data_IF_496552011220
#
_entry.id   IF_496552011220
#
_cell.length_a   1.000
_cell.length_b   1.000
_cell.length_c   1.000
_cell.angle_alpha   90.00
_cell.angle_beta   90.00
_cell.angle_gamma   90.00
#
_symmetry.space_group_name_H-M   'P 1'
#
loop_
_entity.id
_entity.type
_entity.pdbx_description
1 polymer ?
#
# COMPACT_ATOMS: atom_id res chain seq x y z
N UNK A 1 22.29 5.32 -15.01
CA UNK A 1 22.36 4.05 -14.58
C UNK A 1 24.10 3.63 -14.67
N UNK A 2 24.32 3.87 -16.22
CA UNK A 2 25.32 3.31 -17.22
C UNK A 2 26.87 4.42 -16.24
N UNK A 3 26.06 5.54 -15.41
CA UNK A 3 27.36 6.46 -15.05
C UNK A 3 28.03 5.66 -13.78
N UNK A 4 27.25 4.47 -13.43
CA UNK A 4 27.85 4.27 -11.76
C UNK A 4 28.40 3.13 -12.04
N UNK A 5 28.29 2.18 -13.37
CA UNK A 5 29.10 1.34 -13.63
C UNK A 5 30.34 1.55 -14.21
N UNK A 6 30.21 2.84 -15.18
CA UNK A 6 31.88 3.29 -15.40
C UNK A 6 32.64 3.59 -14.62
N UNK A 7 31.92 4.08 -13.37
CA UNK A 7 33.05 4.63 -12.14
C UNK A 7 33.82 3.39 -11.65
N UNK A 8 33.06 2.32 -11.29
CA UNK A 8 33.68 1.06 -10.74
C UNK A 8 34.98 0.59 -11.81
N UNK A 9 34.30 0.41 -13.13
CA UNK A 9 35.64 -0.02 -14.32
C UNK A 9 37.29 0.72 -14.27
N UNK A 10 36.94 1.78 -13.58
CA UNK A 10 38.51 2.61 -13.83
C UNK A 10 39.18 1.78 -12.46
N UNK A 11 38.74 1.52 -11.49
CA UNK A 11 39.94 1.39 -10.39
C UNK A 11 40.87 0.24 -10.54
N UNK A 12 42.13 1.14 -10.49
CA UNK A 12 43.88 0.13 -10.62
C UNK A 12 43.37 -1.41 -9.60
N UNK A 13 43.55 -2.34 -10.18
CA UNK A 13 43.66 -3.96 -10.01
C UNK A 13 44.98 -4.28 -10.20
N UNK A 14 45.40 -5.21 -9.06
CA UNK A 14 46.59 -6.22 -9.33
C UNK A 14 46.37 -6.97 -10.11
N UNK A 15 47.75 -7.55 -10.21
CA UNK A 15 47.62 -8.11 -11.84
C UNK A 15 47.21 -9.72 -11.20
N UNK A 16 46.57 -9.99 -10.07
CA UNK A 16 45.93 -11.11 -9.54
C UNK A 16 43.96 -10.75 -9.42
N UNK A 17 43.84 -9.40 -9.74
CA UNK A 17 42.44 -9.26 -10.02
C UNK A 17 41.88 -8.54 -8.67
N UNK A 18 42.50 -8.28 -7.87
CA UNK A 18 42.48 -7.85 -6.31
C UNK A 18 42.19 -6.18 -6.21
N UNK A 19 41.49 -5.59 -5.59
CA UNK A 19 41.76 -4.02 -4.96
C UNK A 19 43.09 -4.12 -4.20
N UNK A 20 43.69 -3.28 -4.63
CA UNK A 20 44.88 -2.75 -3.77
C UNK A 20 44.87 -1.89 -2.71
N UNK A 21 45.34 -1.44 -1.57
CA UNK A 21 45.39 -0.72 -0.71
C UNK A 21 45.90 1.08 -1.63
N UNK A 22 45.17 1.89 -0.82
CA UNK A 22 45.01 3.26 -1.61
C UNK A 22 46.47 3.99 -0.95
N UNK A 23 47.28 3.55 0.42
CA UNK A 23 48.13 3.88 1.00
C UNK A 23 49.83 4.05 -0.07
N UNK A 24 49.89 4.60 -0.26
CA UNK A 24 51.63 4.37 -1.18
C UNK A 24 52.56 4.04 0.13
N UNK A 25 52.71 2.53 -0.69
CA UNK A 25 53.73 1.60 0.10
C UNK A 25 53.53 0.30 0.68
N UNK A 26 52.02 -0.27 0.51
CA UNK A 26 51.01 -0.91 1.29
C UNK A 26 50.89 -1.57 0.46
N UNK A 27 51.14 -3.37 0.41
CA UNK A 27 51.37 -4.41 -0.11
C UNK A 27 49.85 -5.10 -0.09
N UNK A 28 49.11 -4.98 0.42
CA UNK A 28 47.85 -5.61 0.66
C UNK A 28 46.66 -5.99 -0.25
N UNK A 29 46.04 -6.31 -0.81
CA UNK A 29 44.85 -6.35 -1.79
C UNK A 29 43.53 -7.67 -0.87
N UNK A 30 42.54 -7.00 -1.63
CA UNK A 30 41.80 -7.18 -1.24
C UNK A 30 40.47 -7.67 -2.05
N UNK A 31 39.94 -8.80 -1.69
CA UNK A 31 38.91 -9.06 -2.62
C UNK A 31 37.61 -8.57 -3.58
N UNK A 32 37.34 -7.95 -2.81
CA UNK A 32 36.44 -6.90 -2.58
C UNK A 32 36.54 -5.16 -2.85
N UNK A 33 35.85 -4.04 -3.06
CA UNK A 33 36.30 -2.99 -2.83
C UNK A 33 34.86 -2.99 -1.52
N UNK A 34 35.43 -2.67 -0.37
CA UNK A 34 34.67 -3.26 0.52
C UNK A 34 34.75 -2.76 1.78
N UNK A 35 34.56 -3.24 3.18
CA UNK A 35 34.30 -2.76 4.28
C UNK A 35 35.74 -3.29 4.90
N UNK A 36 36.37 -4.44 4.47
CA UNK A 36 37.31 -4.76 5.46
C UNK A 36 38.48 -4.11 4.38
N UNK A 37 38.49 -3.71 2.94
CA UNK A 37 39.39 -2.71 2.40
C UNK A 37 39.57 -1.22 3.50
N UNK A 38 38.91 -0.60 3.35
CA UNK A 38 38.21 0.77 4.18
C UNK A 38 38.96 0.74 5.48
N UNK A 39 38.58 -0.59 6.42
CA UNK A 39 39.13 -0.57 7.63
C UNK A 39 40.30 -0.91 7.81
N UNK A 40 40.76 -1.70 6.99
CA UNK A 40 42.76 -1.87 7.20
C UNK A 40 43.04 -0.20 6.35
N UNK A 41 42.67 0.69 5.35
CA UNK A 41 42.92 1.79 5.37
C UNK A 41 43.20 2.74 6.53
N UNK A 42 41.85 2.62 7.27
CA UNK A 42 42.03 3.33 8.68
C UNK A 42 42.84 3.32 8.98
N UNK A 43 43.98 1.85 9.32
CA UNK A 43 44.79 1.89 10.48
C UNK A 43 46.04 2.33 9.44
N UNK A 44 45.93 3.41 8.51
CA UNK A 44 47.44 3.85 7.80
C UNK A 44 47.21 5.18 8.35
N UNK A 45 48.38 6.23 9.02
CA UNK A 45 48.58 7.45 9.29
C UNK A 45 49.35 8.06 8.31
N UNK A 46 48.70 9.43 7.40
CA UNK A 46 47.87 9.71 7.96
C UNK A 46 46.64 8.92 6.76
N UNK A 47 45.47 8.64 6.73
CA UNK A 47 44.78 7.84 6.22
C UNK A 47 44.76 8.60 4.67
N UNK A 48 44.28 7.32 3.54
CA UNK A 48 44.41 7.25 2.11
C UNK A 48 43.33 8.66 1.87
N UNK A 49 43.12 9.34 1.12
CA UNK A 49 42.02 10.14 0.67
C UNK A 49 41.57 9.58 -0.51
N UNK A 50 39.91 9.30 -0.18
CA UNK A 50 39.22 8.72 -0.74
C UNK A 50 38.65 9.37 -1.50
N UNK A 51 38.71 9.55 -3.20
CA UNK A 51 37.96 9.99 -4.32
C UNK A 51 36.41 9.72 -3.52
N UNK A 52 35.52 10.79 -3.55
CA UNK A 52 33.93 10.92 -3.15
C UNK A 52 33.44 10.39 -4.18
N UNK A 53 32.99 9.03 -3.95
CA UNK A 53 31.47 8.85 -4.78
C UNK A 53 30.90 9.30 -4.01
N UNK A 54 29.63 9.79 -4.23
CA UNK A 54 27.88 10.09 -3.38
C UNK A 54 27.58 8.93 -2.96
N UNK A 55 27.72 8.60 -1.54
CA UNK A 55 27.29 7.00 -0.96
C UNK A 55 25.31 7.83 -0.58
N UNK A 56 24.72 6.55 -0.68
CA UNK A 56 23.24 6.96 -0.13
C UNK A 56 23.42 7.25 1.45
N UNK A 57 22.56 8.68 1.52
CA UNK A 57 22.19 8.91 3.17
C UNK A 57 21.65 7.73 3.93
N UNK A 58 22.45 6.51 4.35
CA UNK A 58 22.20 6.06 5.67
C UNK A 58 21.56 6.73 6.62
N UNK A 59 20.56 7.75 6.91
CA UNK A 59 20.49 8.39 8.02
C UNK A 59 21.27 8.02 9.54
N UNK A 60 22.05 8.19 10.05
CA UNK A 60 22.50 7.80 11.44
C UNK A 60 22.03 9.25 12.61
N UNK A 61 21.67 9.21 13.51
CA UNK A 61 21.77 10.18 14.40
C UNK A 61 23.18 10.75 14.57
N UNK A 62 23.35 11.62 13.92
CA UNK A 62 24.71 12.66 14.57
C UNK A 62 23.76 13.53 15.42
N UNK A 63 24.01 13.06 16.90
CA UNK A 63 24.33 14.50 18.22
C UNK A 63 24.98 14.92 17.76
N UNK A 64 24.30 16.38 17.15
CA UNK A 64 24.76 18.02 17.00
C UNK A 64 24.27 18.62 17.89
N UNK A 65 24.79 18.91 18.53
CA UNK A 65 24.45 20.63 19.43
C UNK A 65 23.00 21.38 19.56
N UNK A 66 22.42 21.17 20.31
CA UNK A 66 21.11 22.04 20.73
C UNK A 66 21.51 23.53 20.20
N UNK A 67 21.40 24.00 19.08
CA UNK A 67 21.31 25.16 18.48
C UNK A 67 20.00 25.57 18.31
N UNK A 68 19.00 26.14 18.99
CA UNK A 68 17.73 26.86 18.19
C UNK A 68 17.11 26.66 17.36
N UNK A 69 17.03 25.53 16.78
CA UNK A 69 15.80 24.93 15.34
C UNK A 69 15.31 24.31 16.07
N UNK A 70 14.82 24.41 16.86
CA UNK A 70 13.05 23.84 16.91
C UNK A 70 12.37 24.54 15.59
N UNK A 71 12.83 24.39 13.90
CA UNK A 71 11.70 24.89 13.07
C UNK A 71 10.50 24.90 13.05
N UNK A 72 9.86 25.67 13.48
CA UNK A 72 8.47 25.51 14.26
C UNK A 72 7.71 24.63 12.71
N UNK A 73 7.22 23.75 13.44
CA UNK A 73 6.59 23.02 12.72
C UNK A 73 5.20 23.20 12.35
N UNK A 74 4.94 23.18 10.96
CA UNK A 74 3.85 23.55 9.90
C UNK A 74 2.77 22.44 10.08
N UNK A 75 2.09 22.03 11.26
CA UNK A 75 1.10 21.21 11.38
C UNK A 75 -0.03 21.09 10.17
N UNK A 76 -0.37 22.47 9.93
CA UNK A 76 -1.17 22.91 8.82
C UNK A 76 -0.79 22.52 7.11
N UNK A 77 0.15 22.65 6.79
CA UNK A 77 0.72 22.06 5.82
C UNK A 77 0.91 20.74 5.80
N UNK A 78 1.30 20.07 7.27
CA UNK A 78 2.19 18.83 7.14
C UNK A 78 0.70 17.94 6.67
N UNK A 79 -0.35 17.99 7.86
CA UNK A 79 -1.81 17.55 7.19
C UNK A 79 -2.22 17.45 6.56
N UNK A 80 -2.50 19.14 5.71
CA UNK A 80 -3.39 18.90 4.43
C UNK A 80 -2.52 18.01 3.08
N UNK A 81 -1.11 18.20 2.73
CA UNK A 81 -0.34 17.11 2.48
C UNK A 81 -0.37 16.09 2.54
N UNK A 82 -0.70 15.62 3.85
CA UNK A 82 -0.56 14.23 4.38
C UNK A 82 -1.80 13.55 3.96
N UNK A 83 -2.89 14.43 4.47
CA UNK A 83 -4.06 14.14 3.87
C UNK A 83 -4.68 13.99 2.38
N UNK A 84 -3.99 15.14 1.44
CA UNK A 84 -4.16 15.01 0.03
C UNK A 84 -3.50 13.71 -0.47
N UNK A 85 -2.09 13.18 0.10
CA UNK A 85 -1.23 12.01 0.14
C UNK A 85 -2.22 10.82 0.10
N UNK A 86 -2.65 10.56 1.17
CA UNK A 86 -3.40 9.60 1.61
C UNK A 86 -5.02 9.22 0.48
N UNK A 87 -5.65 10.71 0.53
CA UNK A 87 -6.98 10.54 -0.62
C UNK A 87 -6.41 10.05 -1.74
N UNK A 88 -5.39 10.63 -2.33
CA UNK A 88 -5.02 10.25 -3.74
C UNK A 88 -4.83 8.50 -3.80
N UNK A 89 -4.37 8.16 -2.72
CA UNK A 89 -4.12 6.94 -2.57
C UNK A 89 -4.80 6.01 -2.76
N UNK A 90 -6.01 6.41 -2.24
CA UNK A 90 -7.43 6.47 -1.74
C UNK A 90 -8.36 5.39 -3.22
N UNK A 91 -8.53 7.19 -3.81
CA UNK A 91 -9.03 7.58 -5.15
C UNK A 91 -8.42 6.32 -6.07
N UNK A 92 -6.96 6.26 -6.03
CA UNK A 92 -6.85 5.62 -7.09
C UNK A 92 -6.75 4.17 -6.80
N UNK A 93 -6.88 3.91 -5.69
CA UNK A 93 -7.08 1.96 -5.17
C UNK A 93 -9.11 2.15 -5.97
N UNK A 94 -10.18 2.69 -5.24
CA UNK A 94 -11.38 2.92 -5.47
C UNK A 94 -11.44 2.83 -7.65
N UNK A 95 -10.49 3.58 -8.12
CA UNK A 95 -10.41 3.58 -9.41
C UNK A 95 -10.01 2.20 -10.29
N UNK A 96 -8.61 1.83 -9.17
CA UNK A 96 -8.88 0.64 -10.06
C UNK A 96 -9.72 -0.61 -9.76
N UNK A 97 -10.18 -0.58 -8.65
CA UNK A 97 -11.65 -1.42 -8.58
C UNK A 97 -12.17 -1.41 -9.53
N UNK A 98 -12.84 0.02 -10.25
CA UNK A 98 -13.50 0.60 -10.84
C UNK A 98 -13.13 -0.17 -12.54
N UNK A 99 -11.91 0.08 -12.52
CA UNK A 99 -11.61 -0.25 -14.10
C UNK A 99 -11.30 -1.92 -14.35
N UNK A 100 -11.51 -2.45 -13.19
CA UNK A 100 -11.18 -3.87 -12.79
C UNK A 100 -9.49 -4.15 -13.15
N UNK A 101 -8.61 -3.52 -13.00
CA UNK A 101 -7.13 -3.56 -13.05
C UNK A 101 -6.76 -4.49 -11.19
N UNK A 102 -6.87 -5.65 -11.27
CA UNK A 102 -6.18 -6.56 -10.45
C UNK A 102 -4.70 -6.08 -10.19
N UNK A 103 -4.10 -6.31 -10.91
CA UNK A 103 -2.49 -5.68 -10.67
C UNK A 103 -2.42 -4.32 -10.26
N UNK A 104 -3.10 -3.51 -10.14
CA UNK A 104 -3.15 -2.57 -9.39
C UNK A 104 -3.69 -2.43 -8.35
N UNK A 105 -4.60 -2.84 -8.18
CA UNK A 105 -4.81 -3.44 -6.52
C UNK A 105 -3.82 -3.62 -5.82
N UNK A 106 -3.10 -5.16 -6.23
CA UNK A 106 -2.45 -5.66 -5.95
C UNK A 106 -1.26 -4.70 -5.64
N UNK A 107 -1.04 -4.15 -5.91
CA UNK A 107 0.21 -2.91 -5.17
C UNK A 107 0.19 -2.35 -4.59
N UNK A 108 -1.56 -1.86 -4.57
CA UNK A 108 -1.71 -0.78 -3.48
C UNK A 108 -1.67 -1.49 -2.09
N UNK A 109 -2.48 -3.30 -2.44
CA UNK A 109 -1.92 -3.79 -1.08
C UNK A 109 -0.86 -3.59 -0.64
N UNK A 110 0.11 -3.57 -1.25
CA UNK A 110 1.70 -3.37 -0.72
C UNK A 110 1.86 -2.24 0.02
N UNK A 111 1.48 -1.38 -0.11
CA UNK A 111 1.06 0.38 0.48
C UNK A 111 0.57 0.01 1.14
N UNK A 112 -0.91 -0.60 1.70
CA UNK A 112 -1.89 -0.81 2.13
C UNK A 112 -1.03 -1.47 3.66
N UNK A 113 -0.49 -2.19 3.16
CA UNK A 113 0.32 -3.40 4.29
C UNK A 113 1.37 -2.15 4.92
N UNK A 114 2.08 -1.49 4.26
CA UNK A 114 2.48 -0.64 5.45
C UNK A 114 2.16 0.05 6.28
N UNK A 115 0.96 0.44 5.90
CA UNK A 115 0.10 1.65 6.06
C UNK A 115 -0.36 1.19 7.75
N UNK A 116 -1.07 -0.12 7.18
CA UNK A 116 -1.93 -0.90 8.59
C UNK A 116 -0.62 -1.44 9.59
N UNK A 117 0.47 -1.87 9.06
CA UNK A 117 1.38 -1.89 10.17
C UNK A 117 2.48 -0.87 10.90
N UNK A 118 2.26 0.29 10.03
CA UNK A 118 2.82 1.16 11.17
C UNK A 118 1.42 1.51 12.24
N UNK A 119 0.09 1.72 11.57
CA UNK A 119 -1.18 1.55 12.63
C UNK A 119 -0.48 0.70 13.48
N UNK A 120 -1.27 1.30 14.59
CA UNK A 120 -1.24 0.42 16.09
C UNK A 120 -2.14 -1.02 16.03
N UNK A 121 -3.28 -0.61 15.84
CA UNK A 121 -4.84 -0.68 15.80
C UNK A 121 -5.17 -1.85 14.54
N UNK A 122 -4.08 -1.30 13.48
CA UNK A 122 -4.62 -2.38 11.77
C UNK A 122 -3.70 -3.80 11.67
N UNK A 123 -2.87 -4.01 12.92
CA UNK A 123 -1.73 -5.47 12.59
C UNK A 123 -2.76 -6.56 12.06
N UNK A 124 -4.01 -6.98 12.02
CA UNK A 124 -4.94 -7.87 11.81
C UNK A 124 -5.02 -7.44 9.83
N UNK A 125 -4.93 -6.20 9.44
CA UNK A 125 -5.08 -6.03 7.48
C UNK A 125 -3.92 -5.90 7.33
N UNK A 126 -2.72 -5.68 8.19
CA UNK A 126 -1.64 -6.06 7.94
C UNK A 126 -1.47 -7.44 7.09
N UNK A 127 -1.46 -8.48 8.43
CA UNK A 127 -1.14 -9.71 8.17
C UNK A 127 -2.35 -9.77 6.65
N UNK A 128 -3.46 -9.94 6.33
CA UNK A 128 -4.47 -9.80 5.22
C UNK A 128 -4.12 -9.58 4.36
N UNK A 129 -2.92 -8.31 4.26
CA UNK A 129 -2.46 -8.16 3.24
C UNK A 129 -0.94 -8.69 2.91
N UNK A 130 -0.36 -9.14 3.95
CA UNK A 130 0.84 -10.11 3.70
C UNK A 130 0.36 -11.17 3.15
N UNK A 131 -1.24 -11.77 3.51
CA UNK A 131 -1.24 -12.79 2.91
C UNK A 131 -1.81 -12.51 1.46
N UNK A 132 -2.63 -12.36 1.30
CA UNK A 132 -2.81 -12.12 -0.55
C UNK A 132 -1.47 -12.28 -1.19
N UNK A 133 -0.46 -11.51 -0.49
CA UNK A 133 1.27 -11.69 -1.38
C UNK A 133 1.59 -13.52 -1.76
N UNK A 134 1.91 -13.62 -0.15
CA UNK A 134 1.84 -15.26 -0.48
C UNK A 134 1.16 -15.84 -1.29
N UNK A 135 -0.37 -15.73 -1.62
CA UNK A 135 -0.86 -16.51 -2.58
C UNK A 135 -0.82 -16.44 -3.62
N UNK A 136 -0.64 -14.79 -3.96
CA UNK A 136 0.23 -14.85 -5.38
C UNK A 136 1.36 -15.44 -5.69
N UNK A 137 2.33 -15.11 -4.76
CA UNK A 137 3.51 -15.40 -5.54
C UNK A 137 4.27 -16.63 -4.58
N UNK A 138 3.56 -17.30 -4.10
CA UNK A 138 3.83 -18.41 -3.77
C UNK A 138 3.06 -19.52 -3.45
N UNK A 139 1.33 -19.67 -2.75
CA UNK A 139 0.67 -20.72 -2.39
C UNK A 139 -0.10 -21.37 -3.46
N UNK A 140 -0.60 -19.98 -4.14
CA UNK A 140 -1.65 -20.87 -5.56
C UNK A 140 -0.21 -20.37 -7.18
N UNK A 141 -1.15 -22.18 -7.38
CA UNK A 141 -0.37 -21.95 -9.10
C UNK A 141 -0.22 -20.99 -10.19
N UNK A 142 0.33 -20.72 -10.68
CA UNK A 142 0.23 -19.43 -11.61
C UNK A 142 -1.20 -19.34 -12.24
N UNK A 143 -1.62 -20.06 -12.20
CA UNK A 143 -3.48 -19.86 -13.40
C UNK A 143 -4.06 -19.97 -12.04
N UNK A 144 -4.45 -20.21 -10.77
CA UNK A 144 -5.56 -19.57 -9.50
C UNK A 144 -4.84 -18.47 -9.52
N UNK A 145 -3.21 -17.73 -9.51
CA UNK A 145 -2.89 -16.37 -8.48
C UNK A 145 -3.25 -15.25 -10.21
N UNK A 146 -3.18 -15.73 -11.26
CA UNK A 146 -3.73 -14.81 -12.38
C UNK A 146 -5.49 -15.19 -11.89
N UNK A 147 -6.00 -16.00 -11.64
CA UNK A 147 -7.66 -15.90 -11.17
C UNK A 147 -7.70 -15.05 -10.04
N UNK A 148 -6.79 -15.11 -9.03
CA UNK A 148 -6.83 -14.34 -7.97
C UNK A 148 -7.08 -12.76 -8.33
N UNK A 149 -5.67 -12.50 -8.72
CA UNK A 149 -5.38 -10.99 -9.26
C UNK A 149 -7.00 -10.54 -10.30
N UNK A 150 -6.89 -11.33 -11.11
CA UNK A 150 -8.39 -10.76 -11.73
C UNK A 150 -9.48 -10.48 -11.63
N UNK A 151 -10.02 -11.63 -10.72
CA UNK A 151 -11.41 -11.65 -10.11
C UNK A 151 -11.46 -11.19 -8.39
N UNK A 152 -10.89 -9.61 -8.50
CA UNK A 152 -10.69 -8.77 -7.28
C UNK A 152 -12.30 -7.77 -7.45
N UNK A 153 -12.29 -7.81 -8.61
CA UNK A 153 -13.82 -6.93 -9.03
C UNK A 153 -14.64 -7.57 -9.98
N UNK A 154 -16.30 -7.57 -10.17
CA UNK A 154 -16.93 -7.87 -10.63
C UNK A 154 -17.80 -7.13 -11.63
N UNK A 155 -18.20 -6.88 -12.99
CA UNK A 155 -18.93 -6.15 -13.73
C UNK A 155 -19.93 -7.31 -14.08
N UNK A 156 -21.27 -6.80 -13.42
CA UNK A 156 -22.47 -7.11 -13.46
C UNK A 156 -23.03 -6.46 -15.06
N UNK A 157 -22.98 -5.45 -15.38
CA UNK A 157 -23.60 -4.28 -16.00
C UNK A 157 -22.84 -4.83 -17.72
N UNK A 158 -21.76 -5.13 -17.19
CA UNK A 158 -20.82 -5.19 -18.80
C UNK A 158 -20.25 -3.91 -19.25
N UNK A 159 -20.57 -2.88 -17.75
CA UNK A 159 -20.11 -1.19 -18.89
C UNK A 159 -18.55 -0.92 -18.55
N UNK A 160 -18.15 0.12 -18.96
CA UNK A 160 -16.57 0.74 -18.55
C UNK A 160 -16.71 1.62 -16.92
N UNK A 161 -15.71 0.76 -16.22
CA UNK A 161 -15.44 1.93 -15.30
C UNK A 161 -16.50 1.18 -14.02
N UNK A 162 -17.63 -0.02 -14.12
CA UNK A 162 -18.79 -0.08 -13.75
C UNK A 162 -18.08 -1.14 -13.23
N UNK A 163 -17.23 -2.00 -12.38
CA UNK A 163 -16.78 -3.07 -11.67
C UNK A 163 -17.35 -2.50 -10.42
N UNK A 164 -17.40 -3.42 -9.18
CA UNK A 164 -17.74 -3.44 -8.28
C UNK A 164 -17.24 -4.21 -7.13
N UNK A 165 -16.09 -4.08 -5.81
CA UNK A 165 -15.31 -5.09 -5.07
C UNK A 165 -16.41 -6.43 -5.54
N UNK A 166 -15.46 -7.41 -5.67
CA UNK A 166 -15.70 -8.92 -5.59
C UNK A 166 -16.97 -9.09 -4.07
N UNK A 167 -16.30 -8.70 -2.78
CA UNK A 167 -16.64 -8.86 -1.55
C UNK A 167 -18.29 -8.03 -1.19
N UNK A 168 -18.41 -6.70 -2.30
CA UNK A 168 -19.83 -6.25 -2.65
C UNK A 168 -20.78 -6.85 -2.69
N UNK A 169 -20.12 -7.73 -4.16
CA UNK A 169 -20.77 -8.67 -5.06
C UNK A 169 -21.59 -9.56 -4.04
N UNK A 170 -20.74 -10.21 -3.02
CA UNK A 170 -21.06 -11.51 -2.28
C UNK A 170 -21.99 -10.97 -1.25
N UNK A 171 -22.32 -9.87 -0.99
CA UNK A 171 -22.20 -9.10 0.16
C UNK A 171 -24.26 -8.97 -0.16
N UNK A 172 -24.19 -8.26 -1.40
CA UNK A 172 -25.58 -8.07 -2.60
C UNK A 172 -26.11 -9.73 -2.47
N UNK A 173 -25.56 -10.61 -2.98
CA UNK A 173 -25.96 -12.33 -2.60
C UNK A 173 -26.26 -12.52 -1.85
N UNK A 174 -25.31 -12.24 -0.39
CA UNK A 174 -26.21 -12.56 0.60
C UNK A 174 -27.11 -11.87 1.35
N UNK A 175 -27.61 -10.90 1.05
CA UNK A 175 -28.36 -9.75 1.46
C UNK A 175 -29.98 -10.46 0.53
N UNK A 176 -29.61 -11.04 -0.73
CA UNK A 176 -30.88 -10.97 -1.26
C UNK A 176 -31.66 -12.50 -0.92
N UNK A 177 -30.31 -14.00 -0.33
CA UNK A 177 -30.35 -14.93 -0.08
C UNK A 177 -31.33 -14.75 1.44
N UNK A 178 -30.88 -14.24 2.51
CA UNK A 178 -31.34 -13.54 3.80
C UNK A 178 -33.27 -13.61 3.87
N UNK A 179 -32.98 -12.21 2.54
CA UNK A 179 -34.82 -12.15 2.33
C UNK A 179 -35.48 -13.31 1.81
N UNK A 180 -35.23 -13.99 1.09
CA UNK A 180 -35.49 -15.20 0.15
C UNK A 180 -35.87 -16.32 1.18
N UNK A 181 -34.92 -16.33 2.51
CA UNK A 181 -35.02 -17.48 3.61
C UNK A 181 -36.26 -16.70 4.59
N UNK A 182 -35.82 -15.11 4.92
CA UNK A 182 -37.14 -15.01 5.75
C UNK A 182 -38.34 -14.89 5.28
N UNK A 183 -38.58 -14.67 3.90
CA UNK A 183 -40.06 -14.96 3.21
C UNK A 183 -40.29 -16.49 3.07
N UNK A 184 -39.73 -17.23 3.21
CA UNK A 184 -40.28 -18.85 3.68
C UNK A 184 -40.85 -18.61 4.85
N UNK A 185 -40.99 -18.24 5.76
CA UNK A 185 -41.55 -18.40 6.71
C UNK A 185 -41.44 -19.72 7.61
N UNK A 186 -42.74 -19.98 8.17
CA UNK A 186 -42.14 -21.12 8.56
C UNK A 186 -42.01 -22.58 7.80
N UNK A 187 -41.72 -22.44 6.58
CA UNK A 187 -41.22 -23.50 5.84
C UNK A 187 -39.74 -23.63 5.02
N UNK A 188 -39.16 -22.70 6.54
CA UNK A 188 -37.63 -23.31 6.55
C UNK A 188 -37.24 -24.18 6.85
N UNK A 189 -36.48 -25.10 5.92
CA UNK A 189 -36.04 -26.21 5.98
C UNK A 189 -34.60 -26.00 4.91
N UNK A 190 -33.56 -26.73 5.27
CA UNK A 190 -32.07 -27.44 4.12
C UNK A 190 -32.42 -27.30 2.72
N UNK A 191 -33.58 -28.17 2.40
CA UNK A 191 -34.03 -28.10 1.17
C UNK A 191 -34.53 -27.26 0.68
N UNK A 192 -35.15 -26.51 1.50
CA UNK A 192 -35.71 -25.28 0.35
C UNK A 192 -35.01 -24.18 0.53
N UNK A 193 -34.11 -23.99 1.45
CA UNK A 193 -32.65 -22.83 1.26
C UNK A 193 -31.67 -23.41 0.64
N UNK A 194 -31.47 -24.90 0.36
CA UNK A 194 -30.49 -25.29 -0.86
C UNK A 194 -31.14 -24.88 -1.94
N UNK A 195 -32.18 -25.22 -2.15
CA UNK A 195 -33.29 -25.14 -3.79
C UNK A 195 -33.34 -23.32 -4.05
N UNK A 196 -33.36 -22.36 -3.13
CA UNK A 196 -33.21 -20.75 -3.35
C UNK A 196 -31.64 -20.58 -3.58
N UNK A 197 -30.69 -20.92 -2.78
CA UNK A 197 -29.43 -20.89 -3.13
C UNK A 197 -28.79 -20.89 -4.75
N UNK A 198 -29.47 -22.15 -4.73
CA UNK A 198 -29.03 -23.12 -6.15
C UNK A 198 -29.49 -22.42 -7.29
N UNK A 199 -30.85 -21.64 -6.97
CA UNK A 199 -31.48 -20.93 -8.25
C UNK A 199 -31.50 -19.39 -8.14
N UNK A 200 -30.52 -18.87 -7.10
CA UNK A 200 -30.19 -17.53 -6.83
C UNK A 200 -30.42 -16.47 -8.44
N UNK A 201 -29.04 -17.28 -8.95
CA UNK A 201 -28.97 -16.13 -9.91
C UNK A 201 -29.87 -16.07 -11.52
N UNK A 202 -30.95 -17.54 -11.62
CA UNK A 202 -32.02 -17.47 -12.14
C UNK A 202 -33.04 -17.28 -11.95
N UNK A 203 -33.33 -16.55 -10.80
CA UNK A 203 -34.39 -16.32 -10.41
C UNK A 203 -34.14 -14.97 -10.37
N UNK A 204 -33.01 -14.31 -9.79
CA UNK A 204 -33.06 -12.72 -10.24
C UNK A 204 -33.06 -12.21 -12.00
N UNK A 205 -32.20 -13.03 -12.22
CA UNK A 205 -32.62 -12.89 -14.02
C UNK A 205 -33.59 -12.56 -14.56
N UNK A 206 -34.59 -13.38 -14.07
CA UNK A 206 -35.80 -13.64 -14.51
C UNK A 206 -36.91 -12.37 -14.04
N UNK A 207 -36.32 -11.99 -12.46
CA UNK A 207 -37.31 -11.07 -11.65
C UNK A 207 -36.69 -9.37 -12.74
N UNK A 208 -35.51 -9.98 -13.18
CA UNK A 208 -35.04 -8.45 -13.87
C UNK A 208 -35.41 -8.26 -15.26
N UNK A 209 -35.69 -9.29 -15.84
CA UNK A 209 -36.23 -9.37 -17.09
C UNK A 209 -37.63 -9.05 -17.03
N UNK A 210 -39.11 -9.40 -16.26
CA UNK A 210 -40.30 -9.83 -16.28
C UNK A 210 -40.33 -7.84 -15.69
N UNK A 211 -39.08 -7.43 -14.28
CA UNK A 211 -39.36 -5.97 -14.22
C UNK A 211 -39.31 -4.90 -15.47
N UNK A 212 -38.36 -5.00 -16.18
CA UNK A 212 -38.66 -4.52 -17.54
C UNK A 212 -39.43 -4.86 -18.83
N UNK A 213 -39.68 -5.85 -18.41
CA UNK A 213 -41.22 -5.73 -19.84
C UNK A 213 -42.24 -5.23 -19.40
N UNK A 214 -42.60 -5.33 -17.58
CA UNK A 214 -43.44 -4.56 -17.07
C UNK A 214 -43.95 -2.89 -16.76
N UNK A 215 -42.57 -2.11 -17.37
CA UNK A 215 -42.25 -1.04 -17.69
C UNK A 215 -42.08 -0.52 -15.93
N UNK A 216 -42.49 -0.94 -15.18
CA UNK A 216 -42.76 -1.02 -13.50
C UNK A 216 -41.20 -0.66 -13.51
N UNK A 217 -40.69 0.59 -13.04
CA UNK A 217 -39.67 1.34 -13.21
C UNK A 217 -39.35 1.00 -11.38
N UNK A 218 -38.74 0.62 -10.96
CA UNK A 218 -37.57 0.19 -9.40
C UNK A 218 -38.28 1.60 -8.84
N UNK A 219 -39.13 1.66 -7.79
CA UNK A 219 -38.69 2.43 -6.82
C UNK A 219 -37.52 2.44 -5.78
N UNK A 220 -36.62 2.63 -6.77
CA UNK A 220 -35.26 2.86 -6.12
C UNK A 220 -35.01 3.65 -5.17
N UNK A 221 -35.30 3.89 -4.22
CA UNK A 221 -35.33 4.96 -3.03
C UNK A 221 -34.22 6.24 -3.61
N UNK A 222 -35.05 7.15 -3.78
CA UNK A 222 -34.37 8.26 -4.73
C UNK A 222 -33.29 8.39 -3.28
N UNK A 223 -31.84 8.05 -3.36
CA UNK A 223 -30.84 8.59 -3.43
C UNK A 223 -30.87 9.99 -4.12
N UNK A 224 -30.78 11.19 -3.90
CA UNK A 224 -31.19 12.48 -4.61
C UNK A 224 -29.14 12.30 -4.15
N UNK A 225 -27.84 11.92 -5.13
CA UNK A 225 -26.96 12.68 -4.94
C UNK A 225 -26.84 14.10 -4.64
N UNK A 226 -26.92 13.81 -2.90
CA UNK A 226 -26.66 15.40 -2.56
C UNK A 226 -25.79 16.17 -3.39
N UNK A 227 -26.03 17.54 -3.45
CA UNK A 227 -24.61 18.54 -4.62
C UNK A 227 -23.74 19.11 -3.53
N UNK A 228 -22.66 18.24 -3.98
CA UNK A 228 -21.36 18.54 -2.64
C UNK A 228 -20.60 19.53 -3.36
N UNK A 229 -20.95 20.00 -4.66
CA UNK A 229 -20.26 21.24 -5.56
C UNK A 229 -19.70 22.52 -4.57
N UNK A 230 -20.78 22.92 -3.96
CA UNK A 230 -21.14 23.99 -3.13
C UNK A 230 -20.34 24.09 -1.74
N UNK A 231 -20.14 22.20 -1.06
CA UNK A 231 -19.27 22.19 -0.43
C UNK A 231 -18.06 22.24 -0.78
N UNK A 232 -17.85 21.51 -1.68
CA UNK A 232 -15.97 21.38 -2.36
C UNK A 232 -15.73 22.85 -2.25
N UNK A 233 -16.54 23.90 -3.04
CA UNK A 233 -15.84 24.77 -3.20
C UNK A 233 -15.88 25.88 -1.87
N UNK A 234 -16.38 25.88 -1.03
CA UNK A 234 -15.92 26.64 0.61
C UNK A 234 -14.45 25.58 1.21
N UNK A 235 -14.62 24.24 0.95
CA UNK A 235 -13.66 23.80 1.25
C UNK A 235 -12.37 23.80 0.44
N UNK A 236 -11.98 24.87 -1.07
CA UNK A 236 -11.07 24.77 -1.81
C UNK A 236 -10.84 26.63 -1.15
N UNK A 237 -12.42 27.32 -1.03
CA UNK A 237 -11.85 28.82 -0.69
C UNK A 237 -10.81 28.94 0.37
N UNK A 238 -11.60 28.30 1.61
CA UNK A 238 -10.51 27.84 2.97
C UNK A 238 -8.84 27.82 2.27
N UNK A 239 -9.12 26.57 1.76
CA UNK A 239 -7.62 26.05 1.90
C UNK A 239 -6.49 26.86 1.28
N UNK A 240 -7.24 27.77 0.05
CA UNK A 240 -6.66 28.61 -0.17
C UNK A 240 -6.07 30.31 0.59
N UNK A 241 -7.03 30.15 0.87
CA UNK A 241 -7.36 31.48 2.03
C UNK A 241 -6.30 31.30 3.19
N UNK A 242 -6.08 29.91 3.83
CA UNK A 242 -5.25 29.75 4.65
C UNK A 242 -3.77 30.01 4.10
N UNK A 243 -3.35 29.58 2.92
CA UNK A 243 -2.67 29.01 2.17
C UNK A 243 -1.96 27.73 2.74
N UNK A 244 -2.74 26.61 2.74
CA UNK A 244 -2.35 25.47 3.75
C UNK A 244 -1.55 24.46 2.69
N UNK A 245 -0.83 24.88 1.58
CA UNK A 245 -0.12 24.01 0.61
C UNK A 245 1.17 24.68 0.97
N UNK A 246 1.27 25.90 1.27
CA UNK A 246 2.45 26.60 1.22
C UNK A 246 3.30 26.08 2.60
N UNK A 247 4.26 26.01 2.58
CA UNK A 247 4.99 25.95 4.13
C UNK A 247 4.94 27.29 4.59
N UNK A 248 4.87 27.35 5.82
CA UNK A 248 4.49 28.70 6.75
C UNK A 248 5.07 27.85 8.17
N UNK A 249 6.01 29.30 8.55
CA UNK A 249 6.58 28.51 10.03
C UNK A 249 5.44 28.80 11.19
N UNK A 250 5.52 27.64 12.26
CA UNK A 250 4.49 27.44 13.42
C UNK A 250 3.28 27.60 13.27
N UNK A 251 2.63 27.13 12.38
CA UNK A 251 0.97 26.81 12.11
C UNK A 251 0.72 25.90 13.08
N UNK A 252 -0.23 26.16 13.84
CA UNK A 252 -0.73 24.70 14.98
C UNK A 252 -1.79 24.57 14.89
N UNK A 253 -2.94 23.39 14.42
CA UNK A 253 -4.29 23.77 14.86
C UNK A 253 -4.86 23.26 16.15
N UNK A 254 -5.56 24.09 16.56
CA UNK A 254 -6.36 24.07 17.83
C UNK A 254 -6.48 22.71 18.79
N UNK A 255 -7.04 21.60 18.15
CA UNK A 255 -7.45 20.18 18.66
C UNK A 255 -6.15 19.15 17.86
N UNK A 256 -5.39 19.24 17.56
CA UNK A 256 -4.36 18.42 16.80
C UNK A 256 -3.22 19.30 16.42
N UNK A 257 -1.69 18.76 17.40
CA UNK A 257 -0.84 19.32 17.25
C UNK A 257 0.49 18.03 17.03
N UNK A 258 1.31 18.53 16.32
CA UNK A 258 2.66 18.08 16.05
C UNK A 258 2.60 16.85 15.19
N UNK A 259 1.29 17.29 14.13
CA UNK A 259 1.47 16.42 13.05
C UNK A 259 2.27 16.07 11.93
N UNK A 260 2.47 14.74 11.39
CA UNK A 260 3.62 14.23 10.98
C UNK A 260 3.12 14.16 9.46
N UNK A 261 4.19 14.94 8.46
CA UNK A 261 3.35 14.56 7.43
C UNK A 261 3.35 13.06 6.68
N UNK A 262 4.47 12.37 7.05
CA UNK A 262 4.80 11.22 6.84
C UNK A 262 4.12 9.78 7.82
N UNK A 263 2.64 9.45 7.26
CA UNK A 263 2.69 8.09 8.35
C UNK A 263 3.16 7.11 8.34
N UNK A 264 4.46 6.94 7.71
CA UNK A 264 5.32 5.56 7.81
C UNK A 264 6.70 6.20 8.75
N UNK A 265 6.83 7.57 9.12
CA UNK A 265 7.59 7.41 9.97
C UNK A 265 8.17 7.05 11.04
N UNK A 266 7.39 6.38 11.99
CA UNK A 266 7.62 5.49 12.51
C UNK A 266 7.95 3.85 12.41
N UNK A 267 7.69 3.72 11.24
CA UNK A 267 7.80 2.42 10.98
C UNK A 267 9.34 1.66 10.72
N UNK A 268 9.60 0.68 11.25
CA UNK A 268 10.96 0.26 11.43
C UNK A 268 10.95 -0.99 10.42
N UNK A 269 11.51 -0.93 9.37
CA UNK A 269 11.60 -1.24 7.95
C UNK A 269 12.27 -2.61 8.33
N UNK A 270 13.53 -2.73 9.17
CA UNK A 270 13.96 -4.05 9.70
C UNK A 270 12.39 -4.87 10.53
N UNK A 271 12.26 -4.35 11.43
CA UNK A 271 11.25 -5.03 12.11
C UNK A 271 9.87 -5.36 11.21
N UNK A 272 9.62 -4.85 10.25
CA UNK A 272 8.84 -5.21 9.23
C UNK A 272 9.48 -6.28 8.11
N UNK A 273 10.70 -6.68 7.72
CA UNK A 273 10.71 -7.55 7.62
C UNK A 273 11.42 -8.80 8.20
N UNK A 274 11.85 -9.01 9.57
CA UNK A 274 11.56 -9.96 10.24
C UNK A 274 10.22 -10.65 10.59
N UNK A 275 9.40 -9.28 10.55
CA UNK A 275 7.70 -10.30 10.51
C UNK A 275 7.30 -10.39 9.85
N UNK A 276 7.30 -10.17 7.75
CA UNK A 276 7.79 -10.96 6.91
C UNK A 276 8.03 -12.39 6.88
N UNK A 277 9.11 -12.66 7.66
CA UNK A 277 10.04 -13.46 7.63
C UNK A 277 9.47 -14.54 8.33
N UNK A 278 8.84 -14.17 10.13
CA UNK A 278 8.58 -15.07 10.86
C UNK A 278 7.37 -15.83 10.20
N UNK A 279 6.33 -14.69 9.33
CA UNK A 279 5.10 -15.07 9.36
C UNK A 279 5.35 -16.15 7.83
N UNK A 280 6.31 -15.96 7.07
CA UNK A 280 6.70 -16.86 5.83
C UNK A 280 7.36 -18.32 6.19
N UNK A 281 7.86 -18.52 7.34
CA UNK A 281 8.20 -19.44 8.08
C UNK A 281 6.93 -20.45 9.01
N UNK A 282 5.70 -19.78 9.10
CA UNK A 282 4.53 -20.20 9.49
C UNK A 282 4.10 -20.63 8.42
N UNK A 283 3.89 -20.25 7.32
CA UNK A 283 3.43 -20.97 6.14
C UNK A 283 4.09 -22.21 6.29
N UNK A 284 5.35 -22.07 5.82
CA UNK A 284 6.34 -23.53 5.66
C UNK A 284 5.59 -24.35 6.27
N UNK A 285 5.64 -24.17 7.63
CA UNK A 285 5.26 -25.23 9.02
C UNK A 285 3.82 -25.53 9.02
N UNK A 286 3.09 -25.20 7.50
CA UNK A 286 1.15 -25.27 7.97
C UNK A 286 0.40 -24.34 8.69
N UNK A 287 1.20 -24.01 9.68
CA UNK A 287 0.69 -22.95 10.73
C UNK A 287 -0.10 -22.48 10.43
N UNK A 288 -1.47 -22.63 10.62
CA UNK A 288 -2.00 -21.31 9.99
C UNK A 288 -1.97 -19.95 10.29
N UNK A 289 -1.52 -18.81 9.63
CA UNK A 289 -1.58 -17.55 9.89
C UNK A 289 -2.77 -16.57 10.64
N UNK A 290 -3.91 -17.72 11.40
CA UNK A 290 -4.53 -17.08 11.74
C UNK A 290 -5.05 -18.13 13.32
#
# INVERSE_FOLDING_TARGET
MQDKENAIKNQQLTNDGRFPCRFSGCTLSFKYDGKSRRKHELTHHPPPVIPHAPEPTNTTAEESSLSDESLMKDDIYNYNCGLLSHGMTFLNFLDAVKEGDGRRIMRQYKYLLLYCKADKHSSKYALECLYQMFLINTILSPRDAHRYIWNRGVNNHGMLGKNIPLDLEVEHSNHYLKQAVKNLGPNVNPASISRICKSEKCTRTIINTLQESVKKGFKSGKHTNKNDDEDLKTIVDKLVEHHAFVKQNARTYHSFNNIDRNPLLGLDISMVYKWINEHKENIKKNTKAR
#
